data_IF_884904376050
#
_entry.id   IF_884904376050
#
_cell.length_a   1.000
_cell.length_b   1.000
_cell.length_c   1.000
_cell.angle_alpha   90.00
_cell.angle_beta   90.00
_cell.angle_gamma   90.00
#
_symmetry.space_group_name_H-M   'P 1'
#
loop_
_entity.id
_entity.type
_entity.pdbx_description
1 polymer ?
#
# COMPACT_ATOMS: atom_id res chain seq x y z
N UNK A 1 -20.04 -10.26 -2.63
CA UNK A 1 -18.37 -10.59 -2.20
C UNK A 1 -18.33 -12.13 -2.06
N UNK A 2 -17.07 -12.28 -2.55
CA UNK A 2 -16.73 -13.85 -2.06
C UNK A 2 -16.48 -14.08 -1.03
N UNK A 3 -17.06 -15.29 -0.32
CA UNK A 3 -17.48 -15.36 1.45
C UNK A 3 -15.86 -15.92 2.09
N UNK A 4 -15.26 -15.52 2.94
CA UNK A 4 -14.13 -15.73 3.69
C UNK A 4 -12.91 -16.02 3.18
N UNK A 5 -12.43 -14.56 2.30
CA UNK A 5 -10.82 -14.50 2.10
C UNK A 5 -10.56 -13.25 2.85
N UNK A 6 -9.75 -13.90 3.43
CA UNK A 6 -8.83 -12.94 4.48
C UNK A 6 -7.65 -12.22 3.72
N UNK A 7 -7.17 -11.01 3.74
CA UNK A 7 -6.22 -10.52 3.25
C UNK A 7 -4.81 -10.46 4.03
N UNK A 8 -3.96 -10.47 3.94
CA UNK A 8 -2.76 -10.26 4.59
C UNK A 8 -1.92 -9.19 3.79
N UNK A 9 -2.02 -7.89 4.06
CA UNK A 9 -1.63 -6.85 3.03
C UNK A 9 0.29 -6.32 2.94
N UNK A 10 1.00 -6.74 2.14
CA UNK A 10 2.47 -6.30 2.64
C UNK A 10 2.83 -5.17 1.77
N UNK A 11 3.98 -4.49 2.47
CA UNK A 11 3.71 -2.79 2.42
C UNK A 11 5.36 -2.88 2.45
N UNK A 12 6.68 -3.02 1.39
CA UNK A 12 7.24 -2.53 0.91
C UNK A 12 7.93 -0.78 1.48
N UNK A 13 9.05 -0.72 2.30
CA UNK A 13 9.73 0.85 2.25
C UNK A 13 10.62 0.53 2.84
N UNK A 14 11.73 1.69 2.74
CA UNK A 14 13.21 2.02 3.15
C UNK A 14 13.16 3.69 3.00
N UNK A 15 13.56 3.73 4.39
CA UNK A 15 13.73 5.49 4.38
C UNK A 15 12.88 6.09 3.54
N UNK A 16 11.86 6.50 3.61
CA UNK A 16 10.53 7.41 3.47
C UNK A 16 9.42 6.92 3.97
N UNK A 17 9.64 8.06 5.46
CA UNK A 17 8.59 7.57 6.30
C UNK A 17 6.93 8.59 5.77
N UNK A 18 7.51 10.07 5.06
CA UNK A 18 6.31 11.02 4.56
C UNK A 18 5.78 10.05 3.64
N UNK A 19 6.12 9.29 2.54
CA UNK A 19 5.52 8.37 1.85
C UNK A 19 5.01 7.04 1.85
N UNK A 20 5.36 6.66 3.26
CA UNK A 20 4.61 5.17 3.57
C UNK A 20 3.23 5.99 4.86
N UNK A 21 3.28 6.97 5.56
CA UNK A 21 2.10 7.72 6.17
C UNK A 21 1.69 7.80 5.07
N UNK A 22 1.07 8.54 3.69
CA UNK A 22 0.53 8.62 3.11
C UNK A 22 -0.34 7.12 2.60
N UNK A 23 0.10 6.32 2.16
CA UNK A 23 0.32 4.33 1.87
C UNK A 23 -0.51 4.34 2.84
N UNK A 24 -0.21 4.24 4.25
CA UNK A 24 -0.85 3.77 5.31
C UNK A 24 -2.20 4.52 5.60
N UNK A 25 -2.25 5.62 5.37
CA UNK A 25 -3.22 6.46 5.24
C UNK A 25 -4.68 6.44 4.04
N UNK A 26 -4.13 6.22 3.15
CA UNK A 26 -4.92 5.78 1.81
C UNK A 26 -5.50 4.16 2.31
N UNK A 27 -4.70 3.14 3.24
CA UNK A 27 -5.17 1.80 3.57
C UNK A 27 -6.81 2.05 4.50
N UNK A 28 -6.12 2.89 5.40
CA UNK A 28 -7.37 3.21 6.48
C UNK A 28 -8.83 3.64 5.88
N UNK A 29 -8.51 4.01 4.81
CA UNK A 29 -9.93 4.60 4.19
C UNK A 29 -10.00 3.75 2.88
N UNK A 30 -10.04 2.39 3.28
CA UNK A 30 -10.58 1.62 2.25
C UNK A 30 -11.63 0.87 2.46
N UNK A 31 -12.85 0.88 1.60
CA UNK A 31 -14.07 0.14 1.96
C UNK A 31 -14.17 -1.19 2.77
N UNK A 32 -12.85 -1.81 2.38
CA UNK A 32 -12.72 -2.96 2.83
C UNK A 32 -11.05 -2.78 3.49
N UNK A 33 -11.29 -3.18 4.81
CA UNK A 33 -9.71 -3.23 5.51
C UNK A 33 -9.13 -4.55 5.33
N UNK A 34 -8.11 -4.85 5.47
CA UNK A 34 -7.03 -5.91 5.31
C UNK A 34 -7.46 -6.22 6.79
N UNK A 35 -6.98 -7.88 6.65
CA UNK A 35 -7.17 -8.94 8.17
C UNK A 35 -5.94 -8.20 8.51
N UNK A 36 -4.87 -7.74 8.04
CA UNK A 36 -3.65 -7.54 8.80
C UNK A 36 -2.57 -7.17 7.94
N UNK A 37 -1.52 -5.93 8.06
CA UNK A 37 -0.56 -5.24 7.39
C UNK A 37 0.80 -5.91 7.97
N UNK A 38 1.48 -6.19 7.26
CA UNK A 38 2.79 -6.48 6.73
C UNK A 38 4.09 -5.70 6.39
N UNK A 39 4.74 -4.68 7.44
CA UNK A 39 5.47 -3.91 6.94
C UNK A 39 6.65 -4.50 6.62
N UNK A 40 7.60 -4.97 5.27
CA UNK A 40 8.55 -5.08 4.98
C UNK A 40 9.66 -4.00 4.77
N UNK A 41 10.54 -4.04 5.87
CA UNK A 41 11.35 -2.86 5.90
C UNK A 41 12.75 -3.32 5.76
N UNK A 42 13.40 -2.80 4.50
CA UNK A 42 14.57 -3.08 3.81
C UNK A 42 15.86 -1.84 5.22
N UNK A 43 15.59 -1.71 6.28
CA UNK A 43 16.67 -1.12 6.84
C UNK A 43 16.46 0.15 7.47
N UNK A 44 15.39 0.46 7.12
CA UNK A 44 15.00 2.23 7.28
C UNK A 44 15.42 2.48 8.73
N UNK A 45 15.94 3.74 8.91
CA UNK A 45 15.77 4.63 10.05
C UNK A 45 15.17 4.84 11.35
N UNK A 46 15.35 5.13 12.04
CA UNK A 46 14.22 5.37 13.53
C UNK A 46 12.87 6.17 13.12
N UNK A 47 13.07 6.80 12.19
CA UNK A 47 11.88 7.77 12.02
C UNK A 47 10.71 6.88 11.21
N UNK A 48 11.59 5.97 10.28
CA UNK A 48 10.41 5.01 9.70
C UNK A 48 9.71 4.32 11.17
N UNK A 49 10.41 3.87 11.94
CA UNK A 49 10.34 2.93 13.06
C UNK A 49 9.10 3.61 14.11
N UNK A 50 9.30 4.97 14.14
CA UNK A 50 8.61 5.45 14.96
C UNK A 50 7.11 5.39 14.57
N UNK A 51 7.24 5.85 13.05
CA UNK A 51 6.17 6.06 11.96
C UNK A 51 4.92 4.75 12.04
N UNK A 52 5.74 3.93 11.91
CA UNK A 52 4.95 2.30 11.78
C UNK A 52 4.48 1.85 13.07
N UNK A 53 5.01 2.40 14.55
CA UNK A 53 4.78 2.14 15.98
C UNK A 53 3.45 3.31 16.29
N UNK A 54 3.44 4.25 15.91
CA UNK A 54 2.45 5.46 15.61
C UNK A 54 1.11 4.80 15.69
N UNK A 55 0.94 4.29 13.65
CA UNK A 55 -0.13 3.67 13.71
C UNK A 55 -0.69 2.03 13.52
N UNK A 56 0.60 1.13 14.26
CA UNK A 56 0.03 -0.02 15.09
C UNK A 56 -0.47 0.38 16.57
N UNK A 57 -0.40 1.38 17.11
CA UNK A 57 -0.72 1.80 18.67
C UNK A 57 -2.84 2.61 18.16
N UNK A 58 -2.79 2.56 16.77
CA UNK A 58 -4.18 3.39 16.84
C UNK A 58 -4.79 2.69 15.29
N UNK A 59 -4.49 1.05 15.05
CA UNK A 59 -4.97 0.87 13.78
C UNK A 59 -6.06 -0.36 14.62
N UNK A 60 -7.61 -0.74 13.86
CA UNK A 60 -7.95 -1.42 14.67
C UNK A 60 -7.83 -3.04 14.09
N UNK A 61 -6.91 -3.09 13.09
CA UNK A 61 -6.27 -4.79 12.51
C UNK A 61 -4.21 -4.45 13.32
N UNK A 62 -4.03 -6.02 13.27
CA UNK A 62 -2.82 -6.00 13.40
C UNK A 62 -1.61 -5.64 12.28
N UNK A 63 -0.99 -4.60 12.93
CA UNK A 63 0.22 -3.92 12.07
C UNK A 63 1.51 -4.90 12.73
N UNK A 64 2.33 -5.27 11.74
CA UNK A 64 3.37 -6.16 11.82
C UNK A 64 4.34 -5.09 11.37
N UNK A 65 5.66 -5.27 11.78
CA UNK A 65 6.80 -5.03 11.17
C UNK A 65 8.26 -5.73 11.23
N UNK A 66 8.25 -6.18 9.92
CA UNK A 66 9.45 -6.77 9.60
C UNK A 66 10.93 -5.94 9.10
N UNK A 67 11.48 -5.51 10.14
CA UNK A 67 12.99 -5.15 10.05
C UNK A 67 14.09 -5.98 9.63
N UNK A 68 14.86 -5.71 9.23
CA UNK A 68 16.36 -5.95 9.27
C UNK A 68 17.54 -4.99 8.75
N UNK A 69 18.49 -5.56 9.82
CA UNK A 69 20.12 -4.07 9.28
C UNK A 69 19.94 -3.82 8.05
N UNK A 70 20.11 -2.30 7.83
CA UNK A 70 20.68 -1.51 6.67
C UNK A 70 21.91 -2.69 6.27
N UNK A 71 22.01 -3.27 4.96
CA UNK A 71 23.42 -3.60 4.47
C UNK A 71 22.97 -3.52 2.82
N UNK A 72 22.69 -2.20 2.51
CA UNK A 72 22.24 -2.20 1.14
C UNK A 72 21.38 -3.28 0.50
N UNK A 73 20.71 -2.93 -0.58
CA UNK A 73 19.05 -3.06 -1.36
C UNK A 73 18.87 -4.54 -1.40
N UNK A 74 18.11 -4.90 -0.45
CA UNK A 74 18.00 -6.15 0.46
C UNK A 74 15.92 -7.00 0.19
N UNK A 75 15.75 -5.98 -0.47
CA UNK A 75 13.75 -5.53 -0.35
C UNK A 75 13.53 -6.90 -0.69
N UNK A 76 13.95 -7.53 -1.06
CA UNK A 76 13.17 -8.95 -1.69
C UNK A 76 13.87 -10.43 -0.58
N UNK A 77 14.19 -10.39 0.54
CA UNK A 77 15.27 -11.09 1.78
C UNK A 77 14.36 -10.66 2.75
N UNK A 78 13.50 -9.41 2.76
CA UNK A 78 13.06 -8.85 3.96
C UNK A 78 11.08 -8.75 3.24
N UNK A 79 11.01 -8.92 2.18
CA UNK A 79 9.49 -9.40 1.58
C UNK A 79 9.17 -10.95 2.00
N UNK A 80 10.47 -11.42 1.60
CA UNK A 80 10.15 -13.13 1.59
C UNK A 80 9.60 -13.20 3.20
N UNK A 81 10.42 -12.88 4.23
CA UNK A 81 10.02 -13.02 5.14
C UNK A 81 8.93 -12.11 5.96
N UNK A 82 8.38 -11.51 5.34
CA UNK A 82 6.71 -10.83 5.33
C UNK A 82 5.85 -12.15 4.41
N UNK A 83 5.69 -12.18 3.41
CA UNK A 83 5.29 -13.16 2.99
C UNK A 83 5.21 -14.54 3.63
N UNK A 84 6.30 -15.07 4.32
CA UNK A 84 6.27 -15.95 5.33
C UNK A 84 5.50 -16.13 6.13
N UNK A 85 5.21 -14.59 6.99
CA UNK A 85 4.06 -14.59 8.09
C UNK A 85 3.13 -14.17 7.80
N UNK A 86 2.84 -14.18 6.58
CA UNK A 86 1.09 -13.90 6.17
C UNK A 86 0.37 -14.86 6.68
N UNK A 87 -0.89 -14.50 7.41
CA UNK A 87 -1.39 -15.57 8.29
C UNK A 87 -3.01 -16.00 7.20
N UNK A 88 -3.24 -15.07 6.32
CA UNK A 88 -4.24 -14.91 5.31
C UNK A 88 -4.63 -15.48 4.48
N UNK A 89 -5.81 -16.15 3.96
CA UNK A 89 -6.07 -16.57 2.54
C UNK A 89 -5.13 -16.02 1.28
N UNK A 90 -5.46 -14.54 1.05
CA UNK A 90 -4.67 -13.86 0.47
C UNK A 90 -3.74 -12.78 0.65
N UNK A 91 -2.69 -12.64 -0.48
CA UNK A 91 -1.94 -11.93 0.07
C UNK A 91 -2.01 -10.70 -1.14
N UNK A 92 -1.88 -9.44 -0.69
CA UNK A 92 -1.59 -8.49 -1.47
C UNK A 92 -0.10 -7.40 -1.38
N UNK A 93 0.42 -7.42 -2.20
CA UNK A 93 2.01 -6.65 -2.06
C UNK A 93 1.99 -5.65 -2.92
N UNK A 94 2.17 -4.23 -2.32
CA UNK A 94 2.23 -2.82 -2.44
C UNK A 94 3.92 -2.47 -1.90
N UNK A 95 4.02 -1.30 -2.97
CA UNK A 95 5.30 -0.32 -2.34
C UNK A 95 5.05 0.56 -1.54
N UNK A 96 5.68 0.94 -0.03
CA UNK A 96 5.27 1.87 0.53
C UNK A 96 4.94 3.56 0.16
N UNK A 97 5.42 3.80 -1.06
CA UNK A 97 4.98 4.73 -2.12
C UNK A 97 3.79 4.81 -2.94
N UNK A 98 3.05 4.06 -2.39
CA UNK A 98 1.32 4.00 -3.50
C UNK A 98 0.54 4.68 -2.45
N UNK A 99 -0.45 5.30 -3.14
CA UNK A 99 -1.83 6.02 -2.35
C UNK A 99 -2.81 4.91 -2.73
N UNK A 100 -3.19 3.93 -2.36
CA UNK A 100 -4.08 3.08 -2.65
C UNK A 100 -5.59 3.75 -2.81
N UNK A 101 -6.64 3.42 -4.03
CA UNK A 101 -7.86 4.27 -4.39
C UNK A 101 -8.65 3.36 -3.16
N UNK A 102 -10.04 4.15 -2.63
CA UNK A 102 -10.61 3.81 -1.83
C UNK A 102 -11.34 2.22 -1.72
N UNK A 103 -10.99 1.20 -2.84
CA UNK A 103 -11.75 0.30 -3.25
C UNK A 103 -10.69 -0.61 -4.21
N UNK A 104 -9.67 0.02 -3.59
CA UNK A 104 -8.75 -1.30 -3.77
C UNK A 104 -8.19 -2.46 -3.53
N UNK A 105 -8.49 -2.85 -2.20
CA UNK A 105 -8.97 -4.41 -1.43
C UNK A 105 -10.22 -4.54 -1.87
N UNK A 106 -11.24 -4.42 -1.88
CA UNK A 106 -12.29 -4.55 -2.65
C UNK A 106 -12.49 -5.29 -3.98
N UNK A 107 -11.64 -4.67 -4.75
CA UNK A 107 -11.31 -4.48 -6.10
C UNK A 107 -10.63 -6.20 -6.15
N UNK A 108 -9.65 -6.26 -5.03
CA UNK A 108 -8.82 -7.86 -5.10
C UNK A 108 -9.74 -8.95 -4.70
N UNK A 109 -10.34 -8.47 -3.20
CA UNK A 109 -11.44 -9.35 -3.34
C UNK A 109 -12.30 -10.00 -4.16
N UNK A 110 -12.82 -9.31 -4.73
CA UNK A 110 -13.95 -9.50 -6.28
C UNK A 110 -13.47 -10.27 -7.23
N UNK A 111 -12.16 -9.72 -7.59
CA UNK A 111 -11.09 -10.96 -8.81
C UNK A 111 -10.41 -11.94 -8.14
N UNK A 112 -10.59 -11.99 -6.86
CA UNK A 112 -9.15 -13.01 -6.25
C UNK A 112 -9.57 -14.48 -7.13
N UNK A 113 -8.84 -14.96 -7.71
CA UNK A 113 -9.60 -16.79 -8.23
C UNK A 113 -8.33 -17.84 -7.69
N UNK A 114 -8.20 -18.74 -7.00
CA UNK A 114 -7.82 -19.59 -7.08
C UNK A 114 -6.54 -20.25 -8.09
N UNK A 115 -5.40 -20.04 -8.05
CA UNK A 115 -4.88 -20.38 -9.18
C UNK A 115 -4.10 -18.90 -9.86
N UNK A 116 -5.02 -17.75 -9.64
CA UNK A 116 -4.43 -16.95 -10.07
C UNK A 116 -3.71 -15.69 -9.73
N UNK A 117 -3.22 -15.02 -10.38
CA UNK A 117 -2.77 -13.55 -9.64
C UNK A 117 -2.85 -12.23 -10.70
N UNK A 118 -2.93 -11.27 -9.50
CA UNK A 118 -3.76 -10.45 -9.69
C UNK A 118 -2.49 -8.57 -10.11
N UNK A 119 -1.94 -8.34 -11.56
CA UNK A 119 -1.51 -7.54 -11.02
C UNK A 119 -1.94 -5.68 -11.64
N UNK A 120 -1.51 -4.56 -10.60
CA UNK A 120 -2.37 -3.49 -10.89
C UNK A 120 -1.23 -2.91 -11.92
N UNK A 121 -2.01 -1.99 -12.25
CA UNK A 121 -1.64 -0.78 -13.05
C UNK A 121 -0.89 0.60 -11.89
N UNK A 122 -0.59 1.39 -12.36
CA UNK A 122 0.17 2.65 -11.42
C UNK A 122 -0.21 4.04 -12.34
N UNK A 123 -0.75 5.16 -11.99
CA UNK A 123 -0.41 6.39 -12.35
C UNK A 123 0.47 7.06 -11.63
N UNK A 124 1.31 7.36 -12.49
CA UNK A 124 2.81 8.56 -11.66
C UNK A 124 2.01 9.48 -11.78
N UNK A 125 2.28 10.40 -10.24
CA UNK A 125 2.02 11.53 -10.03
C UNK A 125 2.92 12.84 -10.74
N UNK A 126 3.02 13.69 -11.22
CA UNK A 126 4.11 14.71 -11.22
C UNK A 126 4.74 14.99 -9.94
N UNK A 127 5.68 16.09 -10.56
CA UNK A 127 6.83 15.90 -9.07
C UNK A 127 6.09 17.24 -8.27
N UNK A 128 5.51 18.34 -8.94
CA UNK A 128 4.77 18.99 -8.16
C UNK A 128 3.42 18.58 -7.17
N UNK A 129 2.60 18.12 -7.81
CA UNK A 129 1.59 16.99 -7.21
C UNK A 129 1.92 16.23 -5.96
N UNK A 130 3.56 15.39 -6.10
CA UNK A 130 4.08 14.64 -5.27
C UNK A 130 4.69 15.55 -4.24
N UNK A 131 5.58 16.75 -4.35
CA UNK A 131 6.20 17.68 -3.35
C UNK A 131 4.15 18.06 -2.77
N UNK A 132 3.58 18.82 -3.20
CA UNK A 132 2.21 19.32 -2.66
C UNK A 132 1.33 17.97 -1.79
N UNK A 133 1.52 17.21 -2.12
CA UNK A 133 1.06 15.92 -0.95
C UNK A 133 1.76 15.53 -0.22
N UNK A 134 3.42 15.61 0.18
CA UNK A 134 4.01 15.18 0.78
C UNK A 134 4.36 16.61 1.95
N UNK A 135 4.56 17.50 1.48
CA UNK A 135 4.61 18.68 2.59
C UNK A 135 3.07 19.39 3.08
N UNK A 136 1.87 18.69 2.88
CA UNK A 136 0.70 18.82 3.67
C UNK A 136 -0.08 17.42 4.26
N UNK A 137 1.33 16.45 4.09
CA UNK A 137 0.34 15.58 4.82
C UNK A 137 -0.93 14.80 4.67
N UNK A 138 -1.69 15.49 3.66
CA UNK A 138 -3.30 15.51 3.74
C UNK A 138 -3.49 14.72 2.31
N UNK A 139 -4.44 13.40 2.13
CA UNK A 139 -4.85 12.95 1.12
C UNK A 139 -6.84 13.62 0.64
N UNK A 140 -6.53 14.25 1.15
CA UNK A 140 -8.34 15.28 0.68
C UNK A 140 -8.29 15.90 -1.28
N UNK A 141 -6.76 16.02 -1.00
CA UNK A 141 -6.65 16.61 -2.42
C UNK A 141 -6.37 16.19 -4.27
N UNK A 142 -6.69 13.95 -3.62
CA UNK A 142 -6.90 13.36 -4.74
C UNK A 142 -7.82 13.74 -5.52
N UNK A 143 -8.75 13.70 -5.00
CA UNK A 143 -10.13 14.25 -6.15
C UNK A 143 -9.46 15.74 -7.39
N UNK A 144 -8.59 16.22 -6.98
CA UNK A 144 -7.72 17.46 -7.42
C UNK A 144 -7.05 17.16 -8.94
N UNK A 145 -6.20 15.83 -8.13
CA UNK A 145 -4.82 14.99 -8.83
C UNK A 145 -5.05 14.09 -10.36
N UNK A 146 -6.74 13.62 -10.00
CA UNK A 146 -6.54 13.53 -11.12
C UNK A 146 -6.68 14.42 -12.79
N UNK A 147 -6.19 15.66 -12.43
CA UNK A 147 -6.08 16.13 -13.23
C UNK A 147 -4.36 16.52 -13.42
N UNK A 148 -3.75 15.94 -12.72
CA UNK A 148 -1.94 16.61 -12.77
C UNK A 148 -1.69 14.91 -12.89
N UNK A 149 -2.01 13.89 -13.07
CA UNK A 149 -1.39 12.59 -13.09
C UNK A 149 -1.19 12.36 -14.64
N UNK A 150 0.18 11.72 -14.94
CA UNK A 150 0.75 11.79 -16.35
C UNK A 150 0.09 10.93 -17.06
N UNK A 151 -0.68 9.74 -16.42
CA UNK A 151 -1.63 8.57 -17.02
C UNK A 151 -2.49 8.53 -16.34
N UNK A 152 -3.28 9.48 -16.98
CA UNK A 152 -4.87 9.99 -15.96
C UNK A 152 -6.23 8.48 -16.38
N UNK A 153 -5.88 8.05 -17.38
CA UNK A 153 -6.86 6.62 -17.82
C UNK A 153 -6.00 5.42 -16.82
N UNK A 154 -4.96 5.35 -16.40
CA UNK A 154 -4.65 4.14 -15.29
C UNK A 154 -5.18 4.75 -13.86
N UNK A 155 -5.78 5.46 -13.56
CA UNK A 155 -6.68 6.09 -12.55
C UNK A 155 -7.95 6.12 -12.37
N UNK A 156 -8.48 6.02 -14.00
CA UNK A 156 -9.46 5.43 -14.01
C UNK A 156 -10.38 4.30 -13.15
N UNK A 157 -10.72 3.72 -12.60
CA UNK A 157 -11.97 2.16 -11.87
C UNK A 157 -13.00 2.03 -13.80
N UNK A 158 -12.33 1.20 -14.26
CA UNK A 158 -13.01 1.12 -15.39
C UNK A 158 -13.75 -0.87 -15.44
N UNK A 159 -14.68 -0.77 -14.62
CA UNK A 159 -15.29 -2.22 -14.63
C UNK A 159 -15.59 -3.04 -16.11
N UNK A 160 -15.38 -3.96 -16.43
CA UNK A 160 -14.15 -4.99 -15.96
C UNK A 160 -12.66 -4.57 -15.72
N UNK A 161 -12.29 -3.89 -16.25
CA UNK A 161 -10.79 -3.45 -16.44
C UNK A 161 -10.29 -3.31 -15.20
N UNK A 162 -9.67 -3.84 -14.24
CA UNK A 162 -8.95 -3.15 -12.86
C UNK A 162 -7.98 -2.23 -13.09
N UNK A 163 -8.23 -1.02 -13.37
CA UNK A 163 -7.13 -0.26 -13.18
C UNK A 163 -6.84 0.25 -11.31
N UNK A 164 -5.33 -0.82 -11.37
CA UNK A 164 -5.30 -0.40 -9.80
C UNK A 164 -4.23 0.76 -9.68
N UNK A 165 -4.83 1.76 -9.10
CA UNK A 165 -4.06 2.96 -9.35
C UNK A 165 -2.65 2.96 -8.79
N UNK A 166 -1.72 2.94 -8.73
CA UNK A 166 -0.28 2.81 -7.95
C UNK A 166 0.62 4.41 -8.62
N UNK A 167 0.66 4.72 -7.56
CA UNK A 167 1.65 5.80 -7.35
C UNK A 167 3.29 5.74 -8.17
#
# INVERSE_FOLDING_TARGET
MKKGITISLIIATYNWPEALRLCLDSILRQTILPSEIIIADDGSDERTTKLIHEFTQNASFPIFHEWHEDRGFRKTIVLNKAISKASSSYIIQIDGDIIASPNFIEDHVYMAEEGCFIRGTRANLNVRATTSLLDKGKLSIINKLQLIMKQPTNALRLYPMLSLIHI
#
